data_IF_566371819893
#
_entry.id   IF_566371819893
#
_cell.length_a   1.000
_cell.length_b   1.000
_cell.length_c   1.000
_cell.angle_alpha   90.00
_cell.angle_beta   90.00
_cell.angle_gamma   90.00
#
_symmetry.space_group_name_H-M   'P 1'
#
loop_
_entity.id
_entity.type
_entity.pdbx_description
1 polymer ?
#
# COMPACT_ATOMS: atom_id res chain seq x y z
N UNK A 1 1.04 -1.69 -27.00
CA UNK A 1 1.81 -2.50 -25.84
C UNK A 1 1.59 -1.54 -24.75
N UNK A 2 0.53 -1.99 -23.33
CA UNK A 2 0.17 -1.82 -22.56
C UNK A 2 1.65 -1.48 -21.39
N UNK A 3 2.02 -0.10 -20.75
CA UNK A 3 3.17 0.16 -20.17
C UNK A 3 2.64 -0.48 -18.55
N UNK A 4 3.28 -2.08 -17.93
CA UNK A 4 3.13 -2.33 -17.09
C UNK A 4 4.46 -1.90 -16.00
N UNK A 5 3.90 -1.33 -14.61
CA UNK A 5 5.17 -1.16 -13.87
C UNK A 5 4.53 -1.78 -12.67
N UNK A 6 5.68 -2.18 -11.77
CA UNK A 6 5.13 -3.04 -10.50
C UNK A 6 5.45 -2.01 -9.61
N UNK A 7 4.15 -1.76 -8.54
CA UNK A 7 3.67 -1.28 -7.71
C UNK A 7 3.14 -1.82 -6.16
N UNK A 8 4.73 -1.16 -5.49
CA UNK A 8 4.01 -2.05 -3.76
C UNK A 8 3.47 -0.66 -3.14
N UNK A 9 2.68 -0.75 -2.46
CA UNK A 9 1.59 -0.41 -1.47
C UNK A 9 1.61 -0.51 -0.07
N UNK A 10 2.29 -0.19 0.89
CA UNK A 10 2.37 -0.53 2.13
C UNK A 10 2.03 0.02 3.33
N UNK A 11 1.72 -0.15 4.42
CA UNK A 11 1.97 0.59 5.68
C UNK A 11 2.85 0.28 6.70
N UNK A 12 3.18 1.31 6.98
CA UNK A 12 4.19 1.39 8.31
C UNK A 12 3.83 2.06 9.62
N UNK A 13 4.23 1.27 10.47
CA UNK A 13 4.13 1.91 11.84
C UNK A 13 5.31 3.47 12.27
N UNK A 14 4.65 3.77 12.85
CA UNK A 14 5.59 5.08 13.73
C UNK A 14 7.40 4.59 13.58
N UNK A 15 7.73 3.23 13.68
CA UNK A 15 9.10 3.31 14.00
C UNK A 15 9.41 3.05 12.19
N UNK A 16 9.00 3.27 11.55
CA UNK A 16 9.20 3.33 9.91
C UNK A 16 8.82 1.41 9.73
N UNK A 17 8.65 0.62 10.91
CA UNK A 17 8.66 -0.87 10.33
C UNK A 17 7.46 -1.18 9.45
N UNK A 18 7.28 -2.27 8.31
CA UNK A 18 6.52 -2.62 8.00
C UNK A 18 5.43 -3.67 8.41
N UNK A 19 3.94 -3.40 8.38
CA UNK A 19 3.53 -4.11 9.44
C UNK A 19 1.92 -4.13 8.25
N UNK A 20 1.69 -3.81 6.93
CA UNK A 20 0.82 -4.64 6.18
C UNK A 20 1.10 -3.82 4.53
N UNK A 21 0.39 -4.87 3.87
CA UNK A 21 0.81 -4.53 2.52
C UNK A 21 -0.39 -4.45 1.54
N UNK A 22 -0.42 -3.88 1.23
CA UNK A 22 -2.04 -3.71 0.35
C UNK A 22 -2.03 -3.96 -0.85
N UNK A 23 -1.14 -3.45 -1.59
CA UNK A 23 -0.74 -3.84 -3.15
C UNK A 23 0.91 -4.32 -3.03
N UNK A 24 0.91 -5.31 -4.21
CA UNK A 24 2.70 -5.72 -4.42
C UNK A 24 2.07 -6.78 -6.30
N UNK A 25 1.89 -5.75 -6.94
CA UNK A 25 1.61 -6.19 -8.04
C UNK A 25 1.57 -5.53 -9.50
N UNK A 26 1.63 -5.75 -10.85
CA UNK A 26 1.64 -5.58 -11.90
C UNK A 26 0.73 -4.33 -12.40
N UNK A 27 0.69 -3.35 -12.06
CA UNK A 27 -0.28 -2.57 -12.75
C UNK A 27 -0.41 -1.67 -14.44
N UNK A 28 -1.39 -1.85 -15.18
CA UNK A 28 -1.00 -0.46 -16.30
C UNK A 28 -1.02 0.50 -15.73
N UNK A 29 -0.53 1.55 -16.59
CA UNK A 29 -0.87 2.92 -16.52
C UNK A 29 -2.55 3.24 -16.17
N UNK A 30 -3.18 3.18 -14.67
CA UNK A 30 -4.45 4.15 -14.78
C UNK A 30 -4.53 4.89 -13.44
N UNK A 31 -5.45 5.38 -13.03
CA UNK A 31 -5.91 5.33 -12.25
C UNK A 31 -6.28 4.18 -11.41
N UNK A 32 -6.37 4.32 -9.94
CA UNK A 32 -6.84 2.82 -9.12
C UNK A 32 -7.00 3.53 -7.81
N UNK A 33 -8.53 2.95 -7.29
CA UNK A 33 -8.95 3.08 -6.06
C UNK A 33 -8.98 1.63 -4.94
N UNK A 34 -8.04 2.22 -3.52
CA UNK A 34 -8.12 1.39 -2.99
C UNK A 34 -8.50 1.54 -1.78
N UNK A 35 -9.13 0.19 -1.04
CA UNK A 35 -9.98 -0.18 0.33
C UNK A 35 -9.34 -0.76 0.97
N UNK A 36 -8.86 -0.79 2.33
CA UNK A 36 -7.84 -1.66 3.07
C UNK A 36 -8.95 -1.93 4.03
N UNK A 37 -8.71 -3.29 5.03
CA UNK A 37 -9.27 -2.96 6.62
C UNK A 37 -8.53 -2.63 7.49
N UNK A 38 -8.24 -1.94 8.33
CA UNK A 38 -7.60 -1.90 8.83
C UNK A 38 -8.25 -2.44 10.65
N UNK A 39 -9.50 -2.94 10.41
CA UNK A 39 -9.93 -3.55 12.35
C UNK A 39 -8.51 -3.49 13.01
N UNK A 40 -7.79 -5.03 12.81
CA UNK A 40 -6.71 -5.19 12.82
C UNK A 40 -5.13 -5.24 13.28
N UNK A 41 -5.56 -3.10 13.24
CA UNK A 41 -4.73 -2.04 13.25
C UNK A 41 -4.83 -1.81 15.01
N UNK A 42 -4.30 -1.67 15.83
CA UNK A 42 -4.41 -0.96 16.80
C UNK A 42 -4.98 0.61 16.37
N UNK A 43 -5.23 2.03 17.32
CA UNK A 43 -5.16 2.93 17.26
C UNK A 43 -3.91 3.75 17.26
N UNK A 44 -3.85 4.65 16.45
CA UNK A 44 -2.43 4.97 16.42
C UNK A 44 -2.19 5.69 14.78
N UNK A 45 -1.19 6.12 15.05
CA UNK A 45 -0.77 6.62 13.74
C UNK A 45 0.53 6.16 12.46
N UNK A 46 -0.08 6.13 11.45
CA UNK A 46 0.40 5.19 10.22
C UNK A 46 0.78 5.78 9.35
N UNK A 47 1.94 5.09 8.31
CA UNK A 47 2.16 5.95 7.54
C UNK A 47 1.34 5.12 6.02
N UNK A 48 1.15 5.41 4.99
CA UNK A 48 1.34 4.43 3.77
C UNK A 48 2.35 5.01 2.75
N UNK A 49 2.82 4.13 2.09
CA UNK A 49 3.84 4.53 1.41
C UNK A 49 3.79 3.26 -0.13
N UNK A 50 3.94 4.14 -1.25
CA UNK A 50 3.89 3.92 -2.30
C UNK A 50 5.70 3.85 -2.80
N UNK A 51 5.84 2.59 -3.58
CA UNK A 51 7.32 2.24 -4.20
C UNK A 51 6.53 1.97 -5.66
#
# INVERSE_FOLDING_TARGET
MAINSEVKIAVDDILGKEIMQIVNEKQTQDYYQLITNTQQLQTGIYFVKMN
#
